data_IF_519708506708
#
_entry.id   IF_519708506708
#
_cell.length_a   1.000
_cell.length_b   1.000
_cell.length_c   1.000
_cell.angle_alpha   90.00
_cell.angle_beta   90.00
_cell.angle_gamma   90.00
#
_symmetry.space_group_name_H-M   'P 1'
#
loop_
_entity.id
_entity.type
_entity.pdbx_description
1 polymer ?
#
# COMPACT_ATOMS: atom_id res chain seq x y z
N UNK A 1 -5.72 -12.70 1.24
CA UNK A 1 -6.09 -11.74 1.43
C UNK A 1 -6.37 -10.28 2.67
N UNK A 2 -6.93 -11.80 3.31
CA UNK A 2 -7.38 -10.91 4.74
C UNK A 2 -5.78 -10.72 5.90
N UNK A 3 -4.95 -11.65 5.64
CA UNK A 3 -3.71 -11.57 6.50
C UNK A 3 -3.30 -10.43 6.22
N UNK A 4 -3.09 -9.75 4.86
CA UNK A 4 -2.47 -8.12 5.07
C UNK A 4 -3.36 -7.50 5.65
N UNK A 5 -4.43 -7.47 5.15
CA UNK A 5 -5.43 -6.50 5.77
C UNK A 5 -5.55 -6.60 7.83
N UNK A 6 -5.24 -7.47 7.80
CA UNK A 6 -5.10 -8.06 9.01
C UNK A 6 -3.28 -7.13 9.65
N UNK A 7 -2.33 -7.55 9.16
CA UNK A 7 -1.24 -6.59 9.64
C UNK A 7 -1.15 -5.39 9.45
N UNK A 8 -2.12 -4.65 8.51
CA UNK A 8 -2.65 -3.57 8.58
C UNK A 8 -3.21 -3.00 10.31
N UNK A 9 -4.00 -3.14 10.74
CA UNK A 9 -4.47 -3.22 11.77
C UNK A 9 -3.49 -3.69 13.19
N UNK A 10 -2.38 -4.47 13.01
CA UNK A 10 -1.32 -4.96 13.98
C UNK A 10 -0.18 -3.93 13.78
N UNK A 11 0.14 -3.69 12.82
CA UNK A 11 1.09 -3.07 13.09
C UNK A 11 0.89 -1.22 11.73
N UNK A 12 -0.06 -0.64 12.31
CA UNK A 12 -0.51 0.55 11.72
C UNK A 12 0.58 1.83 11.56
N UNK A 13 1.75 1.48 11.80
CA UNK A 13 2.55 2.43 11.79
C UNK A 13 3.94 1.77 10.58
N UNK A 14 3.72 0.91 10.23
CA UNK A 14 4.66 0.04 8.98
C UNK A 14 3.89 0.31 7.67
N UNK A 15 5.09 1.28 7.41
CA UNK A 15 4.87 1.85 5.77
C UNK A 15 4.81 0.65 4.84
N UNK A 16 5.54 -0.60 5.12
CA UNK A 16 5.82 -1.73 4.40
C UNK A 16 4.48 -2.88 4.22
N UNK A 17 3.65 -2.85 5.21
CA UNK A 17 2.39 -3.23 5.68
C UNK A 17 1.47 -2.97 4.18
N UNK A 18 1.47 -1.28 4.77
CA UNK A 18 0.27 -1.24 3.93
C UNK A 18 1.02 -1.21 2.23
N UNK A 19 2.27 -1.05 1.93
CA UNK A 19 2.79 -0.99 0.59
C UNK A 19 2.27 -2.38 0.21
N UNK A 20 2.85 -3.76 0.90
CA UNK A 20 2.34 -4.80 0.46
C UNK A 20 0.97 -5.31 0.06
N UNK A 21 0.07 -4.54 1.02
CA UNK A 21 -1.35 -4.81 1.01
C UNK A 21 -1.81 -3.80 -0.24
N UNK A 22 -1.04 -2.91 -0.83
CA UNK A 22 -0.87 -2.25 -1.60
C UNK A 22 -1.20 -2.80 -3.07
N UNK A 23 0.40 -3.89 -3.12
CA UNK A 23 0.27 -4.69 -4.37
C UNK A 23 -0.31 -5.98 -4.57
N UNK A 24 -0.94 -6.50 -3.52
CA UNK A 24 -1.68 -7.55 -3.49
C UNK A 24 -2.94 -7.10 -3.78
N UNK A 25 -3.60 -5.60 -3.14
CA UNK A 25 -4.67 -5.45 -3.86
C UNK A 25 -4.92 -4.91 -5.85
N UNK A 26 -3.70 -4.28 -6.02
CA UNK A 26 -3.24 -4.31 -7.22
C UNK A 26 -3.59 -5.56 -8.61
N UNK A 27 -2.78 -6.70 -7.70
CA UNK A 27 -3.06 -7.74 -8.47
C UNK A 27 -4.03 -8.43 -8.54
N UNK A 28 -5.37 -8.05 -7.31
CA UNK A 28 -6.67 -8.84 -7.60
C UNK A 28 -7.53 -7.29 -8.18
N UNK A 29 -6.81 -6.25 -9.09
CA UNK A 29 -7.87 -5.42 -9.91
C UNK A 29 -8.39 -4.35 -8.97
N UNK A 30 -8.62 -4.53 -7.29
CA UNK A 30 -9.21 -3.66 -6.60
C UNK A 30 -8.03 -2.34 -6.58
N UNK A 31 -7.86 -1.73 -7.68
CA UNK A 31 -6.72 -0.18 -7.81
C UNK A 31 -7.11 0.91 -7.07
N UNK A 32 -8.76 1.23 -6.45
CA UNK A 32 -9.08 2.33 -5.71
C UNK A 32 -8.11 2.37 -4.47
N UNK A 33 -8.19 0.72 -3.91
CA UNK A 33 -7.73 0.56 -2.71
C UNK A 33 -6.63 -0.04 -2.51
N UNK A 34 -5.61 0.02 -3.72
CA UNK A 34 -4.61 -0.24 -3.99
C UNK A 34 -3.92 1.22 -3.57
N UNK A 35 -4.53 2.18 -4.24
CA UNK A 35 -4.11 3.74 -4.29
C UNK A 35 -4.09 3.83 -2.59
N UNK A 36 -5.34 3.91 -1.74
CA UNK A 36 -5.27 3.94 -0.84
C UNK A 36 -3.72 3.81 -0.21
N UNK A 37 -3.80 2.31 -0.52
CA UNK A 37 -2.50 2.21 0.44
C UNK A 37 -1.17 2.53 0.59
N UNK A 38 -0.73 2.54 -1.05
CA UNK A 38 0.58 3.30 -1.48
C UNK A 38 0.10 4.28 -0.82
N UNK A 39 -0.63 5.34 -0.85
CA UNK A 39 -0.67 7.11 -0.07
C UNK A 39 -0.26 6.47 1.37
N UNK A 40 -0.98 5.47 1.84
CA UNK A 40 -0.44 5.36 3.54
C UNK A 40 0.52 5.43 3.39
N UNK A 41 1.15 4.48 2.86
CA UNK A 41 2.72 3.38 2.94
C UNK A 41 3.81 5.30 3.05
N UNK A 42 3.50 6.09 1.78
CA UNK A 42 3.97 7.18 1.53
C UNK A 42 3.95 8.05 3.00
N UNK A 43 2.70 8.44 3.71
CA UNK A 43 2.47 9.32 4.73
C UNK A 43 3.60 8.78 5.80
N UNK A 44 3.58 7.52 5.74
CA UNK A 44 4.43 6.94 7.00
C UNK A 44 6.06 6.73 6.84
N UNK A 45 5.97 6.57 5.20
CA UNK A 45 7.55 6.76 5.11
C UNK A 45 7.52 7.29 3.56
N UNK A 46 8.15 8.44 3.41
CA UNK A 46 8.48 9.43 2.20
C UNK A 46 9.22 8.83 1.38
N UNK A 47 10.26 8.08 1.66
CA UNK A 47 11.27 7.67 1.13
C UNK A 47 11.05 5.98 0.64
N UNK A 48 9.39 5.98 0.83
CA UNK A 48 9.02 4.32 0.12
C UNK A 48 9.12 4.40 -1.68
N UNK A 49 9.96 4.43 -2.51
CA UNK A 49 10.08 4.52 -3.64
C UNK A 49 9.10 3.65 -4.61
N UNK A 50 9.15 2.53 -3.83
CA UNK A 50 7.85 1.40 -4.60
C UNK A 50 6.54 1.91 -4.58
N UNK A 51 5.88 2.68 -3.52
CA UNK A 51 4.49 3.55 -3.34
C UNK A 51 4.56 4.89 -4.12
N UNK A 52 5.55 5.08 -4.29
CA UNK A 52 6.25 6.69 -5.38
C UNK A 52 5.77 6.42 -6.78
N UNK A 53 6.47 5.13 -7.28
CA UNK A 53 6.47 4.56 -8.45
C UNK A 53 5.23 4.12 -8.71
N UNK A 54 4.48 3.12 -8.28
CA UNK A 54 3.25 2.70 -8.06
C UNK A 54 1.81 4.08 -8.52
N UNK A 55 2.13 4.68 -7.94
CA UNK A 55 1.09 6.43 -8.02
C UNK A 55 1.55 7.15 -9.33
N UNK A 56 2.85 7.12 -9.15
CA UNK A 56 3.11 7.50 -10.60
C UNK A 56 2.77 7.56 -11.82
N UNK A 57 3.00 5.90 -12.23
CA UNK A 57 2.54 5.37 -13.44
C UNK A 57 1.15 5.25 -13.89
N UNK A 58 0.11 5.85 -12.52
CA UNK A 58 -0.93 5.12 -12.67
C UNK A 58 -1.76 6.64 -12.82
N UNK A 59 -1.05 7.57 -12.99
CA UNK A 59 -1.95 8.72 -13.67
C UNK A 59 -3.12 8.85 -14.69
#
# INVERSE_FOLDING_TARGET
MEIFKLNTLLFPKSSNVYDSYGEILETLGNRKEAIINYRKSLELNPDNTNAANYLKDKK
#
